data_IF_939477085626
#
_entry.id   IF_939477085626
#
_cell.length_a   1.000
_cell.length_b   1.000
_cell.length_c   1.000
_cell.angle_alpha   90.00
_cell.angle_beta   90.00
_cell.angle_gamma   90.00
#
_symmetry.space_group_name_H-M   'P 1'
#
loop_
_entity.id
_entity.type
_entity.pdbx_description
1 polymer ?
#
# COMPACT_ATOMS: atom_id res chain seq x y z
N UNK A 1 -12.41 -0.30 11.99
CA UNK A 1 -11.54 0.53 12.95
C UNK A 1 -10.86 1.66 12.56
N UNK A 2 -10.06 2.81 13.07
CA UNK A 2 -9.77 3.58 12.82
C UNK A 2 -8.10 3.12 12.62
N UNK A 3 -7.69 3.87 11.31
CA UNK A 3 -6.59 3.22 10.38
C UNK A 3 -5.87 4.81 10.38
N UNK A 4 -4.52 5.12 11.05
CA UNK A 4 -3.81 6.32 11.05
C UNK A 4 -2.48 6.03 10.29
N UNK A 5 -2.06 6.87 9.47
CA UNK A 5 -0.66 7.53 9.08
C UNK A 5 -0.47 8.70 8.58
N UNK A 6 0.58 9.48 8.03
CA UNK A 6 0.77 10.76 7.57
C UNK A 6 0.01 11.44 6.37
N UNK A 7 -0.08 12.55 6.77
CA UNK A 7 -0.74 12.92 5.55
C UNK A 7 0.11 13.23 4.29
N UNK A 8 -0.40 13.50 3.20
CA UNK A 8 0.00 13.20 1.41
C UNK A 8 0.62 12.20 1.42
N UNK A 9 -0.36 11.14 1.70
CA UNK A 9 0.26 9.73 1.03
C UNK A 9 0.23 9.52 -0.56
N UNK A 10 1.39 8.69 -0.54
CA UNK A 10 2.13 7.59 -1.93
C UNK A 10 1.73 6.82 -1.84
N UNK A 11 2.91 5.89 -2.82
CA UNK A 11 2.71 5.01 -2.94
C UNK A 11 2.36 3.57 -2.31
N UNK A 12 3.24 3.75 -0.96
CA UNK A 12 3.27 2.47 0.25
C UNK A 12 2.07 3.02 1.32
N UNK A 13 1.94 4.14 1.64
CA UNK A 13 0.69 4.30 1.96
C UNK A 13 -1.25 4.15 1.63
N UNK A 14 -0.96 4.54 0.17
CA UNK A 14 -1.57 4.21 -0.53
C UNK A 14 -2.46 2.59 -0.69
N UNK A 15 -1.26 1.84 -1.11
CA UNK A 15 -0.92 0.52 -1.14
C UNK A 15 -1.54 0.11 -0.07
N UNK A 16 -1.00 0.26 1.74
CA UNK A 16 -1.40 0.01 2.57
C UNK A 16 -2.93 0.19 2.77
N UNK A 17 -3.45 1.24 2.41
CA UNK A 17 -4.47 1.10 3.00
C UNK A 17 -6.09 0.79 2.12
N UNK A 18 -5.47 0.48 0.71
CA UNK A 18 -6.35 -0.41 -0.22
C UNK A 18 -5.87 -2.02 -0.01
N UNK A 19 -4.80 -2.37 1.21
CA UNK A 19 -4.62 -3.46 1.91
C UNK A 19 -5.61 -3.91 2.93
N UNK A 20 -5.98 -2.69 3.46
CA UNK A 20 -6.21 -2.21 5.18
C UNK A 20 -7.72 -2.68 4.74
N UNK A 21 -8.39 -2.06 4.08
CA UNK A 21 -9.46 -1.80 3.28
C UNK A 21 -10.24 -3.17 2.72
N UNK A 22 -9.07 -4.05 1.97
CA UNK A 22 -9.90 -5.04 1.52
C UNK A 22 -9.79 -6.37 2.03
N UNK A 23 -8.50 -6.56 2.58
CA UNK A 23 -8.78 -8.22 3.44
C UNK A 23 -8.30 -8.08 5.01
N UNK A 24 -8.30 -7.02 5.59
CA UNK A 24 -7.54 -6.75 6.80
C UNK A 24 -9.62 -6.33 7.48
N UNK A 25 -9.62 -5.18 7.14
CA UNK A 25 -10.97 -4.11 7.37
C UNK A 25 -11.35 -3.50 6.62
N UNK A 26 -13.15 -4.04 5.98
CA UNK A 26 -13.37 -3.82 4.87
C UNK A 26 -14.12 -2.31 5.76
N UNK A 27 -14.41 -2.09 7.03
CA UNK A 27 -15.14 -0.92 7.77
C UNK A 27 -13.80 -0.28 8.22
N UNK A 28 -12.57 0.08 7.87
CA UNK A 28 -11.76 0.94 8.00
C UNK A 28 -11.74 2.33 7.85
N UNK A 29 -12.14 3.47 8.98
CA UNK A 29 -11.70 4.97 8.99
C UNK A 29 -10.36 5.29 8.17
N UNK A 30 -10.12 5.78 7.40
CA UNK A 30 -8.41 6.20 8.09
C UNK A 30 -8.48 7.85 8.32
N UNK A 31 -7.35 7.59 8.77
CA UNK A 31 -6.88 9.33 9.38
C UNK A 31 -5.97 10.06 9.10
N UNK A 32 -5.58 10.74 8.52
CA UNK A 32 -4.44 11.42 7.71
C UNK A 32 -3.91 12.66 9.32
N UNK A 33 -2.88 12.43 9.17
CA UNK A 33 -2.22 13.57 10.67
C UNK A 33 -0.84 13.83 9.74
N UNK A 34 -0.82 15.30 10.30
CA UNK A 34 0.39 15.62 10.14
C UNK A 34 1.55 16.02 11.17
N UNK A 35 1.03 15.91 12.14
CA UNK A 35 1.52 15.62 13.33
C UNK A 35 1.50 13.83 13.91
N UNK A 36 2.24 13.43 14.25
CA UNK A 36 2.25 11.97 14.82
C UNK A 36 2.12 12.04 16.15
N UNK A 37 1.85 12.82 17.30
CA UNK A 37 1.22 13.16 19.05
C UNK A 37 -0.17 13.39 18.05
N UNK A 38 -0.78 14.05 16.79
CA UNK A 38 -2.33 13.94 16.84
C UNK A 38 -2.95 12.48 16.39
N UNK A 39 -2.22 11.41 16.53
CA UNK A 39 -2.95 10.37 16.37
C UNK A 39 -3.81 9.63 17.59
N UNK A 40 -4.75 9.33 17.10
CA UNK A 40 -5.77 9.31 17.79
C UNK A 40 -5.52 8.33 18.30
N UNK A 41 -5.85 8.68 19.83
CA UNK A 41 -5.89 6.84 20.90
C UNK A 41 -6.31 5.41 20.55
N UNK A 42 -7.33 5.76 19.69
CA UNK A 42 -8.25 4.69 19.22
C UNK A 42 -8.21 4.19 17.73
N UNK A 43 -6.44 4.62 17.29
CA UNK A 43 -6.36 4.49 15.91
C UNK A 43 -5.01 3.48 15.56
N UNK A 44 -4.83 2.36 14.77
CA UNK A 44 -3.92 1.60 14.99
C UNK A 44 -2.77 2.27 13.96
N UNK A 45 -2.18 2.83 14.32
CA UNK A 45 -0.89 3.49 13.12
C UNK A 45 -0.53 2.51 12.29
N UNK A 46 -0.04 3.07 10.94
CA UNK A 46 0.86 2.19 9.56
C UNK A 46 1.24 3.28 9.04
N UNK A 47 2.48 3.09 8.24
CA UNK A 47 3.81 3.73 7.77
C UNK A 47 4.22 4.69 8.83
N UNK A 48 4.53 4.80 9.90
CA UNK A 48 4.84 6.04 10.32
C UNK A 48 6.46 4.90 11.02
N UNK A 49 7.17 6.10 11.54
CA UNK A 49 8.07 5.58 12.71
C UNK A 49 8.26 4.99 13.66
N UNK A 50 8.41 3.60 13.93
CA UNK A 50 7.87 3.35 15.20
C UNK A 50 6.74 2.56 15.21
N UNK A 51 5.77 2.79 14.09
CA UNK A 51 4.50 2.00 13.93
C UNK A 51 4.79 0.46 13.92
N UNK A 52 4.22 -0.39 14.59
CA UNK A 52 4.34 -2.10 14.21
C UNK A 52 3.82 -2.04 12.58
N UNK A 53 3.06 -1.57 11.86
CA UNK A 53 2.79 -1.55 10.43
C UNK A 53 3.78 -0.49 9.84
N UNK A 54 4.90 -0.44 9.99
CA UNK A 54 5.85 0.18 9.60
C UNK A 54 6.61 -0.57 8.89
N UNK A 55 8.33 0.40 8.13
CA UNK A 55 9.19 0.07 7.52
C UNK A 55 9.93 -0.90 9.10
N UNK A 56 10.14 -2.23 8.25
CA UNK A 56 11.04 -3.15 9.26
C UNK A 56 12.10 -3.76 8.84
N UNK A 57 13.08 -4.05 9.21
CA UNK A 57 14.38 -4.85 8.63
C UNK A 57 14.15 -5.14 6.99
N UNK A 58 14.30 -3.49 6.33
CA UNK A 58 14.15 -3.58 4.76
C UNK A 58 12.78 -4.01 4.21
N UNK A 59 11.92 -4.13 5.07
CA UNK A 59 10.88 -4.61 4.47
C UNK A 59 10.10 -3.02 4.24
N UNK A 60 9.34 -2.29 3.21
CA UNK A 60 8.42 -1.71 3.35
C UNK A 60 6.77 -1.83 4.22
N UNK A 61 6.12 -0.71 3.93
CA UNK A 61 4.73 -0.99 5.55
C UNK A 61 4.28 -1.91 4.62
N UNK A 62 3.89 -2.28 3.19
CA UNK A 62 2.95 -3.00 2.80
C UNK A 62 3.36 -4.47 3.32
N UNK A 63 4.62 -4.51 2.89
CA UNK A 63 5.41 -5.86 2.98
C UNK A 63 4.81 -6.85 4.69
N UNK A 64 5.54 -5.14 5.59
CA UNK A 64 5.24 -5.93 6.74
C UNK A 64 3.93 -5.89 7.28
N UNK A 65 2.53 -5.20 6.47
CA UNK A 65 1.56 -5.91 6.86
C UNK A 65 1.31 -6.93 5.97
N UNK A 66 1.44 -7.67 5.38
CA UNK A 66 1.27 -9.13 4.50
C UNK A 66 2.18 -9.93 5.59
N UNK A 67 2.98 -9.38 6.27
CA UNK A 67 3.74 -10.75 7.06
C UNK A 67 2.96 -10.41 8.25
N UNK A 68 2.46 -9.16 8.93
CA UNK A 68 1.85 -9.33 9.78
C UNK A 68 0.30 -9.99 9.83
N UNK A 69 -0.15 -9.92 9.19
CA UNK A 69 -1.63 -10.58 8.81
C UNK A 69 -1.69 -11.80 8.03
N UNK A 70 -0.12 -12.12 8.07
CA UNK A 70 -0.38 -13.40 7.40
C UNK A 70 -1.31 -13.93 5.64
N UNK A 71 -0.72 -12.32 4.73
CA UNK A 71 -1.15 -12.37 3.80
C UNK A 71 -0.05 -12.73 2.63
N UNK A 72 0.97 -13.48 2.91
CA UNK A 72 1.79 -13.74 1.75
C UNK A 72 1.96 -14.73 1.12
N UNK A 73 0.70 -15.69 1.56
CA UNK A 73 0.53 -17.07 0.72
C UNK A 73 -0.22 -16.53 -0.53
N UNK A 74 -0.49 -15.67 -0.58
CA UNK A 74 -0.90 -14.81 -2.02
C UNK A 74 -0.24 -14.49 -2.88
N UNK A 75 0.36 -14.88 -4.20
CA UNK A 75 1.42 -14.50 -5.06
C UNK A 75 0.70 -13.42 -5.70
N UNK A 76 -0.18 -12.84 -5.69
CA UNK A 76 -0.69 -11.64 -6.47
C UNK A 76 -0.19 -10.29 -5.19
N UNK A 77 -0.45 -10.60 -4.26
CA UNK A 77 0.05 -9.43 -3.44
C UNK A 77 1.06 -9.73 -3.00
N UNK A 78 2.37 -10.88 -2.67
CA UNK A 78 3.59 -10.78 -2.96
C UNK A 78 4.54 -10.10 -4.40
N UNK A 79 2.92 -10.63 -5.73
CA UNK A 79 4.04 -8.93 -6.67
C UNK A 79 3.57 -7.79 -6.77
N UNK A 80 2.65 -7.88 -5.75
CA UNK A 80 2.41 -6.29 -5.57
C UNK A 80 2.97 -5.63 -4.61
N UNK A 81 3.83 -6.42 -3.37
CA UNK A 81 4.47 -6.02 -2.80
C UNK A 81 5.73 -5.73 -3.37
N UNK A 82 6.28 -6.71 -3.77
CA UNK A 82 7.31 -6.66 -4.67
C UNK A 82 7.23 -4.91 -5.54
N UNK A 83 6.52 -4.39 -6.33
CA UNK A 83 6.20 -2.99 -6.51
C UNK A 83 6.26 -1.59 -6.23
N UNK A 84 5.85 -1.83 -4.79
CA UNK A 84 5.65 -1.04 -3.60
C UNK A 84 6.55 -0.81 -3.21
N UNK A 85 7.68 -2.03 -3.03
CA UNK A 85 8.46 -2.00 -2.54
C UNK A 85 9.92 -1.28 -3.18
N UNK A 86 10.30 -1.51 -5.18
CA UNK A 86 10.74 -1.17 -5.48
C UNK A 86 10.49 0.61 -5.74
N UNK A 87 9.09 1.10 -5.60
CA UNK A 87 8.87 2.34 -5.38
C UNK A 87 9.19 3.17 -4.80
N UNK A 88 9.04 2.69 -3.43
CA UNK A 88 8.85 3.43 -1.88
C UNK A 88 10.40 3.23 -1.51
N UNK A 89 11.46 2.34 -1.88
CA UNK A 89 12.63 2.40 -1.04
C UNK A 89 13.55 2.44 -2.28
N UNK A 90 13.25 2.01 -3.73
CA UNK A 90 14.57 2.06 -4.33
C UNK A 90 15.77 1.61 -4.36
N UNK A 91 15.69 0.25 -4.20
CA UNK A 91 17.30 -0.33 -3.55
C UNK A 91 17.64 -1.69 -4.85
N UNK A 92 16.80 -1.44 -5.71
CA UNK A 92 17.19 -2.53 -6.53
C UNK A 92 16.40 -3.96 -6.31
N UNK A 93 16.01 -4.25 -5.00
CA UNK A 93 16.04 -5.66 -4.51
C UNK A 93 14.84 -6.70 -5.73
N UNK A 94 14.25 -5.54 -6.61
CA UNK A 94 12.93 -6.54 -6.89
C UNK A 94 12.85 -6.15 -8.62
N UNK A 95 12.47 -6.74 -9.38
CA UNK A 95 12.75 -6.79 -11.15
C UNK A 95 10.98 -6.00 -11.38
N UNK A 96 10.46 -4.95 -11.02
CA UNK A 96 9.56 -4.19 -10.81
C UNK A 96 9.60 -3.02 -11.94
N UNK A 97 9.65 -3.56 -13.21
CA UNK A 97 9.61 -2.00 -13.83
C UNK A 97 8.07 -1.29 -14.09
N UNK A 98 7.08 -1.73 -13.30
CA UNK A 98 5.96 -1.01 -13.39
C UNK A 98 5.96 0.02 -12.33
N UNK A 99 7.11 -0.12 -11.11
CA UNK A 99 6.93 0.75 -10.27
C UNK A 99 7.43 2.28 -10.49
N UNK A 100 8.39 2.76 -11.16
CA UNK A 100 8.76 3.59 -11.47
C UNK A 100 7.64 4.58 -11.60
N UNK A 101 6.93 3.93 -12.81
CA UNK A 101 5.56 5.11 -13.42
C UNK A 101 4.30 4.61 -12.56
N UNK A 102 3.81 3.63 -11.42
CA UNK A 102 3.34 3.99 -10.47
C UNK A 102 3.20 5.13 -9.68
N UNK A 103 4.95 4.95 -8.95
CA UNK A 103 5.24 5.87 -8.14
C UNK A 103 4.63 7.11 -8.89
N UNK A 104 5.06 7.72 -10.07
CA UNK A 104 4.57 9.42 -10.59
C UNK A 104 3.47 9.18 -11.02
N UNK A 105 2.57 8.25 -11.22
CA UNK A 105 1.30 8.72 -10.72
C UNK A 105 0.56 9.01 -9.66
N UNK A 106 0.73 7.98 -8.61
CA UNK A 106 0.62 8.08 -7.69
C UNK A 106 0.96 9.41 -6.64
N UNK A 107 1.90 9.83 -6.89
CA UNK A 107 2.61 11.04 -6.36
C UNK A 107 1.66 12.07 -7.14
N UNK A 108 1.70 12.18 -8.23
CA UNK A 108 1.17 13.27 -8.89
C UNK A 108 -0.58 13.25 -8.45
N UNK A 109 -1.06 12.14 -7.96
CA UNK A 109 -2.62 12.31 -7.70
C UNK A 109 -2.79 12.94 -6.36
N UNK A 110 -1.29 12.82 -5.23
CA UNK A 110 -1.67 13.65 -4.34
C UNK A 110 -1.22 15.25 -4.57
N UNK A 111 -0.49 15.20 -5.53
CA UNK A 111 -0.75 17.05 -6.00
C UNK A 111 -1.91 17.41 -6.36
N UNK A 112 -2.54 17.21 -6.84
CA UNK A 112 -3.76 17.74 -7.27
C UNK A 112 -5.42 17.06 -6.59
N UNK A 113 -5.43 16.51 -5.36
CA UNK A 113 -6.04 16.14 -4.44
C UNK A 113 -5.81 16.06 -2.74
N UNK A 114 -6.17 15.73 -1.78
CA UNK A 114 -6.43 15.67 -0.77
C UNK A 114 -5.94 13.84 -0.73
N UNK A 115 -5.96 13.35 0.72
CA UNK A 115 -5.21 11.96 0.95
C UNK A 115 -6.51 10.86 0.49
N UNK A 116 -8.01 11.48 0.87
CA UNK A 116 -9.06 11.14 0.36
C UNK A 116 -9.09 10.77 -0.65
N UNK A 117 -8.75 11.89 -1.93
CA UNK A 117 -9.14 11.36 -3.27
C UNK A 117 -7.98 10.55 -3.68
N UNK A 118 -6.62 10.78 -3.33
CA UNK A 118 -5.66 9.69 -3.40
C UNK A 118 -5.94 8.39 -3.31
N UNK A 119 -6.64 8.16 -2.17
CA UNK A 119 -6.49 6.93 -1.66
C UNK A 119 -7.84 6.66 -2.36
N UNK A 120 -9.23 6.97 -3.21
CA UNK A 120 -9.78 6.78 -3.62
C UNK A 120 -10.29 6.43 -5.40
N UNK A 121 -8.98 7.27 -5.83
CA UNK A 121 -8.39 6.91 -6.90
C UNK A 121 -7.50 5.69 -7.16
N UNK A 122 -6.75 5.91 -6.22
CA UNK A 122 -5.26 4.55 -6.27
C UNK A 122 -5.88 3.31 -5.97
N UNK A 123 -7.43 3.28 -5.13
CA UNK A 123 -7.80 1.78 -4.95
C UNK A 123 -8.52 0.72 -6.00
N UNK A 124 -9.46 1.59 -6.80
CA UNK A 124 -9.28 0.70 -8.26
C UNK A 124 -8.48 0.61 -9.21
N UNK A 125 -7.32 1.37 -8.70
CA UNK A 125 -6.01 0.92 -9.68
C UNK A 125 -5.00 -0.56 -8.85
N UNK A 126 -5.65 -0.52 -7.97
CA UNK A 126 -4.67 -2.10 -6.98
C UNK A 126 -6.11 -3.18 -7.35
N UNK A 127 -7.18 -2.70 -7.31
CA UNK A 127 -7.99 -3.72 -7.51
C UNK A 127 -7.67 -4.42 -9.18
N UNK A 128 -7.51 -3.41 -10.01
CA UNK A 128 -6.73 -3.94 -10.88
C UNK A 128 -5.82 -4.97 -11.32
N UNK A 129 -4.60 -4.17 -10.41
CA UNK A 129 -3.25 -4.75 -10.35
C UNK A 129 -3.37 -5.88 -10.14
N UNK A 130 -4.22 -5.99 -8.78
CA UNK A 130 -4.70 -7.40 -7.79
C UNK A 130 -5.12 -8.70 -9.19
N UNK A 131 -6.37 -8.20 -9.97
CA UNK A 131 -6.81 -8.95 -10.47
C UNK A 131 -6.14 -8.97 -11.91
N UNK A 132 -4.79 -8.60 -12.17
CA UNK A 132 -4.06 -9.07 -13.16
C UNK A 132 -3.10 -9.91 -12.80
N UNK A 133 -2.72 -9.68 -11.48
CA UNK A 133 -1.52 -10.79 -11.29
C UNK A 133 -2.08 -12.04 -10.92
N UNK A 134 -3.56 -11.79 -10.37
CA UNK A 134 -4.11 -12.92 -9.94
C UNK A 134 -4.39 -13.72 -11.01
N UNK A 135 -4.98 -13.35 -12.17
CA UNK A 135 -5.42 -13.71 -13.33
C UNK A 135 -3.94 -14.61 -13.86
N UNK A 136 -3.16 -13.81 -14.13
CA UNK A 136 -1.47 -14.19 -14.47
C UNK A 136 -1.69 -15.49 -13.62
N UNK A 137 -1.21 -15.27 -12.21
CA UNK A 137 -1.28 -16.89 -11.70
C UNK A 137 -1.87 -18.24 -12.09
N UNK A 138 -3.33 -17.82 -12.16
CA UNK A 138 -3.79 -18.58 -12.38
C UNK A 138 -4.46 -19.19 -14.49
N UNK A 139 -3.64 -18.46 -15.22
CA UNK A 139 -3.34 -18.82 -16.55
C UNK A 139 -1.70 -19.19 -16.63
N UNK A 140 -1.12 -19.18 -15.42
CA UNK A 140 0.43 -19.22 -16.10
C UNK A 140 0.90 -18.48 -16.68
N UNK A 141 0.56 -17.27 -17.05
CA UNK A 141 0.68 -16.92 -18.10
C UNK A 141 0.49 -14.72 -17.93
N UNK A 142 0.74 -13.90 -18.39
CA UNK A 142 -0.03 -12.52 -18.38
C UNK A 142 -1.33 -12.58 -18.76
N UNK A 143 -2.63 -11.84 -18.67
CA UNK A 143 -3.48 -11.48 -19.25
C UNK A 143 -3.51 -10.89 -20.20
N UNK A 144 -4.21 -11.18 -21.51
CA UNK A 144 -4.40 -10.51 -22.72
C UNK A 144 -5.10 -9.09 -22.32
#
# INVERSE_FOLDING_TARGET
>A
MKWATRAGIHIDRAACAWLISRFIDPAAEFVFVTDPAHVPADATPFDMRGAELGHHHGDCSFETILRVHRLTDDPALRRIADIVHEADIDDERFHAPEAPGLDVVLRGLSMIGDDAHTMAVSSPVFDGLYEYYRRATLLGREPA
#
